data_IF_341614451682
#
_entry.id   IF_341614451682
#
_cell.length_a   1.000
_cell.length_b   1.000
_cell.length_c   1.000
_cell.angle_alpha   90.00
_cell.angle_beta   90.00
_cell.angle_gamma   90.00
#
_symmetry.space_group_name_H-M   'P 1'
#
loop_
_entity.id
_entity.type
_entity.pdbx_description
1 polymer ?
#
# COMPACT_ATOMS: atom_id res chain seq x y z
N UNK A 1 7.59 11.13 10.56
CA UNK A 1 8.40 9.68 10.88
C UNK A 1 7.04 9.23 11.00
N UNK A 2 6.88 7.75 10.13
CA UNK A 2 5.23 7.08 10.71
C UNK A 2 5.98 6.62 11.73
N UNK A 3 5.08 6.15 12.37
CA UNK A 3 5.28 5.20 14.34
C UNK A 3 5.19 3.87 13.81
N UNK A 4 5.43 3.15 12.59
CA UNK A 4 5.37 1.76 12.14
C UNK A 4 6.96 1.18 12.63
N UNK A 5 7.33 0.38 13.23
CA UNK A 5 8.58 -0.66 13.50
C UNK A 5 8.63 -1.37 12.48
N UNK A 6 9.71 -1.67 11.96
CA UNK A 6 9.80 -3.06 11.51
C UNK A 6 9.54 -4.44 11.61
N UNK A 7 9.73 -4.30 13.03
CA UNK A 7 9.33 -5.91 13.87
C UNK A 7 8.14 -6.21 13.94
N UNK A 8 7.32 -4.61 13.83
CA UNK A 8 5.71 -5.27 13.96
C UNK A 8 5.16 -5.52 12.53
N UNK A 9 5.97 -5.21 11.29
CA UNK A 9 5.16 -5.53 9.90
C UNK A 9 6.02 -6.20 8.92
N UNK A 10 7.10 -6.95 9.72
CA UNK A 10 8.02 -7.37 8.79
C UNK A 10 7.51 -8.46 7.55
N UNK A 11 6.17 -9.36 8.42
CA UNK A 11 5.78 -10.39 7.33
C UNK A 11 5.16 -9.78 6.32
N UNK A 12 4.69 -9.14 6.70
CA UNK A 12 4.06 -8.20 5.54
C UNK A 12 4.96 -7.80 4.61
N UNK A 13 6.15 -7.90 4.45
CA UNK A 13 7.29 -7.35 3.78
C UNK A 13 7.81 -8.83 3.41
N UNK A 14 7.54 -10.10 3.82
CA UNK A 14 8.04 -10.72 3.15
C UNK A 14 7.62 -11.59 1.66
N UNK A 15 8.53 -11.32 0.37
CA UNK A 15 8.11 -11.84 -0.82
C UNK A 15 7.75 -13.27 -1.31
N UNK A 16 7.45 -13.85 -0.30
CA UNK A 16 7.56 -15.40 -0.30
C UNK A 16 6.17 -15.31 0.05
N UNK A 17 5.54 -14.85 1.02
CA UNK A 17 4.33 -14.44 1.71
C UNK A 17 3.21 -13.24 0.80
N UNK A 18 3.53 -12.29 0.51
CA UNK A 18 2.95 -10.94 -0.49
C UNK A 18 3.10 -11.45 -1.51
N UNK A 19 4.34 -11.62 -2.07
CA UNK A 19 4.10 -11.23 -3.73
C UNK A 19 5.27 -10.79 -3.82
N UNK A 20 6.40 -10.09 -4.85
CA UNK A 20 7.36 -9.96 -4.51
C UNK A 20 7.34 -7.99 -5.06
N UNK A 21 6.15 -8.25 -5.35
CA UNK A 21 5.77 -6.73 -6.16
C UNK A 21 4.19 -6.61 -5.75
N UNK A 22 4.08 -6.14 -4.63
CA UNK A 22 2.89 -5.37 -3.98
C UNK A 22 2.39 -4.65 -4.54
N UNK A 23 0.84 -4.36 -4.67
CA UNK A 23 0.34 -3.49 -6.01
C UNK A 23 -0.57 -2.26 -4.76
N UNK A 24 0.59 -1.29 -4.80
CA UNK A 24 -0.14 0.26 -4.35
C UNK A 24 -0.71 0.66 -4.94
N UNK A 25 -2.47 1.14 -4.30
CA UNK A 25 -3.18 2.02 -5.11
C UNK A 25 -3.82 3.25 -4.76
N UNK A 26 -4.52 4.74 -4.93
CA UNK A 26 -4.53 5.80 -4.65
C UNK A 26 -6.10 5.42 -5.50
N UNK A 27 -6.97 5.47 -4.81
CA UNK A 27 -8.45 4.77 -5.44
C UNK A 27 -9.00 6.33 -5.77
N UNK A 28 -10.16 6.60 -6.97
CA UNK A 28 -10.91 8.09 -7.06
C UNK A 28 -10.45 8.97 -7.71
N UNK A 29 -8.98 8.40 -8.50
CA UNK A 29 -8.50 9.42 -9.41
C UNK A 29 -8.82 10.18 -10.25
N UNK A 30 -8.21 11.19 -10.81
CA UNK A 30 -8.19 12.46 -11.96
C UNK A 30 -6.75 12.59 -12.74
N UNK A 31 -7.15 12.82 -14.19
CA UNK A 31 -6.13 13.30 -14.77
C UNK A 31 -4.64 13.71 -14.21
N UNK A 32 -5.55 15.03 -13.60
CA UNK A 32 -5.46 16.11 -12.27
C UNK A 32 -4.78 15.58 -11.56
N UNK A 33 -5.16 14.43 -10.76
CA UNK A 33 -3.88 13.72 -9.35
C UNK A 33 -3.48 13.33 -10.61
N UNK A 34 -3.05 12.66 -11.28
CA UNK A 34 -2.02 11.92 -11.97
C UNK A 34 -0.87 12.46 -12.57
N UNK A 35 -1.18 13.79 -12.79
CA UNK A 35 -0.34 15.33 -12.98
C UNK A 35 0.53 15.71 -11.57
N UNK A 36 -0.44 15.74 -10.71
CA UNK A 36 0.28 16.25 -9.43
C UNK A 36 0.97 15.37 -8.58
N UNK A 37 1.09 13.89 -9.29
CA UNK A 37 2.08 13.15 -8.84
C UNK A 37 2.94 13.43 -9.91
N UNK A 38 2.86 13.76 -10.88
CA UNK A 38 4.26 13.72 -11.75
C UNK A 38 4.74 14.79 -11.24
N UNK A 39 4.50 15.75 -10.80
CA UNK A 39 4.46 17.51 -10.35
C UNK A 39 5.73 16.74 -9.02
N UNK A 40 5.03 16.17 -8.29
CA UNK A 40 5.49 15.89 -6.74
C UNK A 40 7.10 15.20 -7.14
N UNK A 41 7.10 13.86 -8.50
CA UNK A 41 8.44 13.47 -8.45
C UNK A 41 9.24 14.53 -8.99
N UNK A 42 8.93 15.01 -10.30
CA UNK A 42 9.85 16.30 -10.56
C UNK A 42 10.48 16.99 -9.06
N UNK A 43 9.64 17.79 -8.56
CA UNK A 43 9.79 18.60 -7.40
C UNK A 43 10.30 18.38 -6.63
N UNK A 44 10.24 16.99 -6.36
CA UNK A 44 11.18 16.36 -4.83
C UNK A 44 12.39 16.07 -4.98
N UNK A 45 13.42 15.75 -6.23
CA UNK A 45 14.38 15.35 -6.96
C UNK A 45 14.87 13.55 -6.41
N UNK A 46 13.27 12.94 -7.05
CA UNK A 46 13.15 11.74 -6.85
C UNK A 46 14.15 11.59 -8.51
N UNK A 47 14.39 10.77 -8.32
CA UNK A 47 15.08 9.91 -10.03
C UNK A 47 14.60 8.86 -10.49
N UNK A 48 14.07 9.39 -11.29
CA UNK A 48 12.71 8.90 -12.47
C UNK A 48 13.07 8.57 -13.56
N UNK A 49 12.66 7.59 -14.26
CA UNK A 49 12.49 7.02 -16.07
C UNK A 49 11.28 6.70 -16.49
N UNK A 50 10.88 7.24 -17.19
CA UNK A 50 9.56 7.08 -17.94
C UNK A 50 9.47 6.00 -19.61
N UNK A 51 9.14 4.72 -19.29
CA UNK A 51 9.12 3.84 -19.91
C UNK A 51 7.83 3.81 -21.37
N UNK A 52 8.06 3.71 -22.47
CA UNK A 52 7.26 3.21 -23.43
C UNK A 52 7.49 1.81 -24.31
N UNK A 53 6.78 0.30 -23.87
CA UNK A 53 7.75 -0.61 -24.41
C UNK A 53 9.36 -1.04 -24.75
N UNK A 54 9.47 -0.46 -23.46
CA UNK A 54 10.78 -0.43 -23.06
C UNK A 54 11.80 0.62 -23.44
N UNK A 55 11.44 1.74 -24.04
CA UNK A 55 11.98 2.73 -25.34
C UNK A 55 12.23 3.89 -23.55
N UNK A 56 12.99 4.39 -23.75
CA UNK A 56 13.44 5.66 -22.38
C UNK A 56 12.80 6.57 -23.07
N UNK A 57 11.69 7.36 -22.57
CA UNK A 57 11.18 8.58 -23.17
C UNK A 57 11.12 9.76 -22.30
N UNK A 58 11.12 11.45 -22.77
CA UNK A 58 11.10 12.12 -21.23
C UNK A 58 9.67 12.13 -20.50
N UNK A 59 9.45 12.29 -19.02
CA UNK A 59 8.35 12.20 -18.88
C UNK A 59 6.96 13.36 -19.90
N UNK A 60 5.81 12.52 -19.77
CA UNK A 60 5.20 13.50 -20.98
C UNK A 60 3.52 13.72 -19.66
N UNK A 61 3.14 14.76 -20.37
CA UNK A 61 2.38 15.08 -19.09
C UNK A 61 1.05 14.19 -19.00
N UNK A 62 0.30 14.14 -17.91
CA UNK A 62 -0.31 13.35 -17.93
C UNK A 62 -1.30 12.73 -18.89
N UNK A 63 -2.40 13.90 -19.25
CA UNK A 63 -3.27 13.96 -20.29
C UNK A 63 -2.71 13.38 -21.29
N UNK A 64 -1.59 13.10 -22.14
CA UNK A 64 -1.26 12.75 -23.23
C UNK A 64 -0.72 11.39 -22.70
N UNK A 65 -0.40 10.47 -21.61
CA UNK A 65 -0.18 9.20 -21.48
C UNK A 65 -1.20 8.98 -21.20
N UNK A 66 -2.62 9.50 -20.82
CA UNK A 66 -3.94 8.58 -20.11
C UNK A 66 -5.21 8.74 -21.12
N UNK A 67 -4.68 9.40 -22.21
CA UNK A 67 -5.28 9.66 -23.53
C UNK A 67 -4.64 8.39 -24.36
N UNK A 68 -3.67 7.61 -24.41
CA UNK A 68 -3.11 6.79 -25.34
C UNK A 68 -4.38 5.22 -25.39
N UNK A 69 -4.32 5.12 -26.94
CA UNK A 69 -5.24 3.93 -27.20
C UNK A 69 -5.04 2.63 -26.13
N UNK A 70 -5.87 2.25 -25.37
CA UNK A 70 -6.53 1.12 -24.69
C UNK A 70 -5.10 -0.57 -25.23
N UNK A 71 -5.47 -0.52 -26.30
CA UNK A 71 -4.62 -1.37 -26.74
C UNK A 71 -3.02 -0.91 -27.37
N UNK A 72 -2.36 0.05 -27.22
CA UNK A 72 -0.91 0.25 -27.02
C UNK A 72 -0.41 -0.41 -25.72
N UNK A 73 0.82 -0.67 -25.66
CA UNK A 73 1.22 -0.94 -24.56
C UNK A 73 1.32 -0.38 -23.29
N UNK A 74 1.47 -0.74 -21.94
CA UNK A 74 1.27 0.02 -20.73
C UNK A 74 2.38 0.68 -20.80
N UNK A 75 2.22 2.43 -20.52
CA UNK A 75 3.09 3.26 -19.79
C UNK A 75 3.90 2.84 -18.37
N UNK A 76 5.22 2.88 -18.08
CA UNK A 76 5.60 2.64 -16.97
C UNK A 76 6.55 4.09 -16.44
N UNK A 77 6.87 4.45 -15.23
CA UNK A 77 7.17 5.49 -14.64
C UNK A 77 7.91 5.05 -13.37
N UNK A 78 9.13 4.76 -13.43
CA UNK A 78 9.79 4.21 -12.72
C UNK A 78 10.49 5.36 -11.70
N UNK A 79 10.35 5.59 -10.66
CA UNK A 79 10.14 6.32 -9.60
C UNK A 79 11.33 5.90 -8.36
N UNK A 80 12.36 6.67 -8.19
CA UNK A 80 13.22 5.94 -7.02
C UNK A 80 13.44 7.19 -5.62
N UNK A 81 12.52 7.23 -4.56
CA UNK A 81 12.68 8.05 -3.39
C UNK A 81 14.38 8.39 -2.32
N UNK A 82 14.63 7.14 -3.00
CA UNK A 82 15.93 7.10 -2.57
C UNK A 82 16.85 5.58 -3.79
N UNK A 83 17.87 6.02 -3.60
CA UNK A 83 18.98 5.25 -4.58
C UNK A 83 18.22 3.34 -4.12
N UNK A 84 17.54 3.09 -3.28
CA UNK A 84 17.68 1.44 -2.63
C UNK A 84 16.06 1.30 -2.60
N UNK A 85 15.52 2.16 -3.32
CA UNK A 85 13.76 1.91 -3.10
C UNK A 85 13.25 2.38 -4.44
N UNK A 86 12.34 1.65 -5.06
CA UNK A 86 11.81 1.59 -6.78
C UNK A 86 10.40 1.72 -6.29
N UNK A 87 9.98 2.36 -7.17
CA UNK A 87 8.13 2.35 -7.38
C UNK A 87 8.04 2.27 -8.64
N UNK A 88 7.04 1.39 -9.14
CA UNK A 88 7.13 1.25 -10.60
C UNK A 88 5.30 1.65 -11.23
N UNK A 89 4.80 3.27 -11.00
CA UNK A 89 3.77 3.26 -11.59
C UNK A 89 3.45 2.74 -12.82
N UNK A 90 2.14 2.26 -12.89
CA UNK A 90 1.78 1.95 -14.34
C UNK A 90 0.00 2.73 -14.12
N UNK A 91 -0.07 3.44 -15.85
CA UNK A 91 -1.06 3.67 -16.31
C UNK A 91 -1.84 3.14 -17.13
N UNK A 92 -2.72 2.53 -15.81
CA UNK A 92 -4.23 1.38 -16.58
C UNK A 92 -5.12 2.12 -16.77
N UNK A 93 -5.39 3.07 -15.67
CA UNK A 93 -6.96 3.81 -15.51
C UNK A 93 -6.37 5.15 -14.95
N UNK A 94 -7.28 5.95 -15.40
CA UNK A 94 -7.21 7.72 -14.81
C UNK A 94 -8.03 7.38 -13.24
N UNK A 95 -9.10 6.76 -13.47
CA UNK A 95 -10.07 6.71 -11.58
C UNK A 95 -9.12 5.45 -10.72
N UNK A 96 -7.99 5.21 -11.13
CA UNK A 96 -6.95 4.86 -10.52
C UNK A 96 -5.51 5.41 -10.37
N UNK A 97 -4.48 5.24 -9.41
CA UNK A 97 -2.93 5.38 -10.06
C UNK A 97 -2.76 3.98 -8.97
N UNK A 98 -1.85 3.15 -9.79
CA UNK A 98 -1.46 2.24 -9.42
C UNK A 98 0.24 2.57 -9.97
N UNK A 99 0.68 1.39 -8.54
CA UNK A 99 2.16 1.41 -8.58
C UNK A 99 2.88 -0.09 -7.77
N UNK A 100 3.48 -0.64 -8.23
CA UNK A 100 4.32 -1.43 -7.55
C UNK A 100 5.34 -0.83 -6.87
N UNK A 101 5.97 -1.69 -5.52
CA UNK A 101 6.84 -1.42 -4.79
C UNK A 101 7.60 -3.21 -4.50
N UNK A 102 9.08 -3.08 -4.29
CA UNK A 102 9.99 -4.12 -4.61
C UNK A 102 10.15 -4.68 -2.87
N UNK A 103 9.48 -5.88 -3.03
CA UNK A 103 9.91 -5.97 -1.59
C UNK A 103 11.34 -6.50 -0.91
N UNK A 104 11.92 -6.78 -1.95
CA UNK A 104 13.09 -6.97 -2.08
C UNK A 104 14.18 -6.39 -1.67
N UNK A 105 13.97 -5.33 -1.94
CA UNK A 105 14.21 -3.93 -1.66
C UNK A 105 13.97 -3.15 -0.23
N UNK A 106 12.81 -3.26 -0.09
CA UNK A 106 12.49 -3.08 1.03
C UNK A 106 12.28 -3.78 2.79
N UNK A 107 13.84 -3.75 3.21
CA UNK A 107 14.15 -4.91 3.90
C UNK A 107 14.80 -3.41 5.14
N UNK A 108 13.67 -3.57 6.45
CA UNK A 108 14.57 -3.46 7.53
C UNK A 108 14.21 -1.40 7.74
N UNK A 109 13.99 -1.01 9.01
CA UNK A 109 13.45 0.10 9.58
C UNK A 109 13.85 1.45 8.29
N UNK A 110 14.48 1.23 7.98
CA UNK A 110 15.43 2.85 6.98
C UNK A 110 14.32 2.53 5.91
N UNK A 111 14.45 1.85 5.24
CA UNK A 111 13.54 1.49 4.20
C UNK A 111 12.31 1.49 4.30
N UNK A 112 12.07 0.94 5.39
CA UNK A 112 10.27 1.53 5.70
C UNK A 112 9.73 2.34 6.03
N UNK A 113 11.02 3.28 6.41
CA UNK A 113 10.44 4.28 6.40
C UNK A 113 10.84 5.37 5.24
N UNK A 114 11.28 5.19 4.69
CA UNK A 114 11.42 5.58 2.88
C UNK A 114 9.75 5.05 2.27
N UNK A 115 9.60 4.44 2.45
CA UNK A 115 8.25 3.89 1.61
C UNK A 115 7.30 4.61 2.69
N UNK A 116 7.14 4.65 3.62
CA UNK A 116 6.22 5.80 4.47
C UNK A 116 6.28 7.05 4.31
N UNK A 117 7.29 7.48 4.29
CA UNK A 117 7.27 8.96 3.76
C UNK A 117 6.82 9.04 2.43
N UNK A 118 7.02 8.65 1.30
CA UNK A 118 6.86 8.08 0.38
C UNK A 118 5.55 8.24 0.11
N UNK A 119 4.53 7.19 0.56
CA UNK A 119 2.65 6.91 0.43
C UNK A 119 2.69 8.64 0.91
N UNK A 120 3.27 8.99 2.25
CA UNK A 120 2.36 10.43 3.03
C UNK A 120 2.92 11.13 2.17
N UNK A 121 3.86 11.49 1.35
CA UNK A 121 4.27 12.81 0.57
C UNK A 121 3.05 12.14 -0.81
N UNK A 122 2.32 11.19 -1.56
CA UNK A 122 1.77 11.43 -2.36
C UNK A 122 0.03 11.51 -2.24
N UNK A 123 -0.04 10.91 -0.64
CA UNK A 123 -1.34 11.04 -0.03
C UNK A 123 -1.79 12.37 0.19
N UNK A 124 -0.50 12.82 0.99
CA UNK A 124 -0.95 14.57 1.23
C UNK A 124 -1.24 15.02 -0.06
N UNK A 125 0.06 14.85 -1.23
CA UNK A 125 -0.17 15.59 -2.41
C UNK A 125 -1.65 16.28 -3.03
N UNK A 126 -2.56 14.90 -2.81
CA UNK A 126 -3.68 14.60 -3.41
C UNK A 126 -4.71 14.25 -2.67
N UNK A 127 -4.35 14.43 -1.05
CA UNK A 127 -5.54 14.37 -0.29
C UNK A 127 -6.38 13.40 -0.07
N UNK A 128 -5.83 12.54 -0.79
CA UNK A 128 -6.13 10.68 -1.02
C UNK A 128 -5.74 9.65 0.15
N UNK A 129 -6.11 8.78 0.60
CA UNK A 129 -5.69 7.47 0.70
C UNK A 129 -5.00 6.81 0.15
N UNK A 130 -3.86 5.87 0.58
CA UNK A 130 -2.67 5.72 -0.41
C UNK A 130 -2.76 4.13 0.37
N UNK A 131 -2.94 3.06 -0.50
CA UNK A 131 -3.47 1.89 -0.21
C UNK A 131 -2.43 0.76 -0.17
N UNK A 132 -1.56 0.03 0.15
CA UNK A 132 -0.93 -1.51 0.14
C UNK A 132 -1.54 -2.55 0.09
N UNK A 133 -1.81 -3.62 -1.15
CA UNK A 133 -2.02 -4.75 -0.99
C UNK A 133 -0.87 -5.64 -1.05
N UNK A 134 -1.08 -7.12 -1.31
CA UNK A 134 -0.30 -7.98 -1.43
C UNK A 134 -0.57 -8.38 -3.31
N UNK A 135 0.81 -8.63 -3.64
CA UNK A 135 0.99 -8.75 -5.22
C UNK A 135 -0.27 -9.28 -6.01
N UNK A 136 -1.00 -8.62 -6.94
CA UNK A 136 -2.27 -9.46 -7.44
C UNK A 136 -3.32 -9.42 -6.74
N UNK A 137 -3.43 -8.57 -5.28
CA UNK A 137 -4.40 -8.99 -3.77
C UNK A 137 -5.74 -8.32 -4.49
N UNK A 138 -7.02 -9.03 -3.72
CA UNK A 138 -8.08 -8.92 -4.16
C UNK A 138 -8.07 -7.37 -3.01
N UNK A 139 -9.42 -6.94 -3.73
CA UNK A 139 -9.95 -5.41 -3.03
C UNK A 139 -10.59 -6.33 -1.56
N UNK A 140 -10.10 -6.12 -0.47
CA UNK A 140 -10.36 -6.56 1.09
C UNK A 140 -9.51 -6.44 2.03
N UNK A 141 -8.35 -7.29 1.48
CA UNK A 141 -7.25 -7.54 2.24
C UNK A 141 -6.01 -6.40 2.63
N UNK A 142 -6.17 -4.73 2.90
CA UNK A 142 -5.16 -3.59 2.77
C UNK A 142 -4.48 -4.00 3.63
N UNK A 143 -2.71 -4.09 3.61
CA UNK A 143 -1.79 -4.23 4.21
C UNK A 143 -1.33 -3.02 5.10
N UNK A 144 -1.46 -2.35 4.42
CA UNK A 144 -0.59 -0.75 5.33
C UNK A 144 -1.52 0.49 4.27
N UNK A 145 -1.75 1.41 4.94
CA UNK A 145 -1.93 2.83 3.81
C UNK A 145 -1.88 4.37 4.47
N UNK A 146 -1.76 4.85 3.94
CA UNK A 146 -1.80 6.72 4.86
C UNK A 146 -3.19 6.80 4.88
N UNK A 147 -3.18 7.07 6.45
CA UNK A 147 -4.86 7.85 6.31
C UNK A 147 -4.36 9.53 6.74
N UNK A 148 -5.87 10.09 5.79
CA UNK A 148 -5.67 11.45 5.23
C UNK A 148 -5.96 12.13 6.48
N UNK A 149 -6.96 11.39 7.53
CA UNK A 149 -7.13 12.41 8.32
C UNK A 149 -6.45 12.17 9.90
N UNK A 150 -5.55 11.59 9.74
CA UNK A 150 -4.62 10.95 10.37
C UNK A 150 -2.92 11.38 10.44
N UNK A 151 -2.94 12.03 8.95
CA UNK A 151 -1.93 12.44 8.38
C UNK A 151 -1.19 11.64 8.18
N UNK A 152 -0.95 10.21 8.40
CA UNK A 152 0.18 9.44 8.53
C UNK A 152 0.25 7.80 8.06
N UNK A 153 0.77 7.38 7.78
CA UNK A 153 0.75 5.48 7.20
C UNK A 153 0.21 4.79 8.32
N UNK A 154 -0.58 3.85 8.43
CA UNK A 154 -0.99 3.36 9.37
C UNK A 154 -1.59 1.75 8.84
N UNK A 155 -1.33 0.52 9.78
CA UNK A 155 -1.10 -1.14 9.57
C UNK A 155 -2.63 -1.04 9.53
N UNK A 156 -3.36 -1.57 8.42
CA UNK A 156 -4.51 -1.79 8.05
C UNK A 156 -4.93 -3.64 8.37
N UNK A 157 -3.78 -4.30 8.10
CA UNK A 157 -4.18 -5.82 8.55
C UNK A 157 -3.13 -6.47 9.26
N UNK A 158 -3.76 -7.08 10.33
CA UNK A 158 -2.96 -7.74 11.80
C UNK A 158 -2.05 -8.58 10.99
N UNK A 159 -0.65 -8.52 11.66
CA UNK A 159 0.60 -9.16 11.63
C UNK A 159 0.61 -10.61 11.59
N UNK A 160 1.10 -11.02 10.24
CA UNK A 160 0.72 -13.12 10.73
C UNK A 160 1.87 -12.95 11.39
N UNK A 161 1.82 -13.48 13.05
CA UNK A 161 2.25 -13.65 13.97
C UNK A 161 2.06 -12.80 15.48
N UNK A 162 1.02 -11.85 15.27
CA UNK A 162 0.60 -11.61 16.75
C UNK A 162 -0.59 -12.76 16.82
N UNK A 163 0.22 -13.62 17.64
CA UNK A 163 -0.84 -14.18 18.91
C UNK A 163 -1.40 -13.60 19.38
N UNK A 164 -2.84 -14.12 19.28
CA UNK A 164 -3.68 -13.44 20.24
C UNK A 164 -3.42 -14.44 21.63
N UNK A 165 -2.58 -13.60 22.79
CA UNK A 165 -2.71 -14.18 23.92
C UNK A 165 -3.47 -13.04 24.73
N UNK A 166 -4.32 -13.39 25.19
CA UNK A 166 -5.32 -12.80 25.88
C UNK A 166 -6.57 -12.89 25.74
N UNK A 167 -7.91 -14.12 25.78
CA UNK A 167 -8.60 -13.66 25.99
C UNK A 167 -9.40 -15.37 26.33
N UNK A 168 -9.33 -16.03 26.86
CA UNK A 168 -10.43 -17.13 27.68
C UNK A 168 -9.28 -17.00 28.99
N UNK A 169 -9.87 -16.10 29.76
CA UNK A 169 -10.41 -16.47 31.46
C UNK A 169 -11.63 -16.46 31.33
N UNK A 170 -11.91 -17.39 32.00
CA UNK A 170 -13.43 -17.54 33.21
C UNK A 170 -14.82 -17.10 32.88
N UNK A 171 -15.52 -18.45 32.27
CA UNK A 171 -16.89 -18.95 32.12
C UNK A 171 -16.61 -19.37 33.25
N UNK A 172 -16.64 -19.26 34.83
CA UNK A 172 -17.63 -20.30 36.06
C UNK A 172 -18.77 -20.17 35.58
N UNK A 173 -19.25 -21.43 35.18
CA UNK A 173 -20.62 -21.98 35.50
C UNK A 173 -21.49 -21.49 36.81
N UNK A 174 -22.38 -21.43 37.00
CA UNK A 174 -23.47 -21.05 37.51
C UNK A 174 -24.13 -22.50 37.21
N UNK A 175 -24.19 -23.39 38.42
CA UNK A 175 -25.09 -24.53 38.21
C UNK A 175 -26.36 -24.40 37.52
N UNK A 176 -27.08 -25.28 36.59
CA UNK A 176 -28.69 -25.04 36.95
C UNK A 176 -29.35 -26.01 38.02
N UNK A 177 -30.43 -25.75 38.99
CA UNK A 177 -30.72 -26.66 39.51
C UNK A 177 -31.67 -27.41 39.08
N UNK A 178 -32.02 -28.72 39.67
CA UNK A 178 -32.62 -29.71 39.17
C UNK A 178 -34.05 -29.77 39.55
N UNK A 179 -34.94 -29.93 38.82
CA UNK A 179 -36.53 -29.86 39.49
C UNK A 179 -36.52 -30.95 40.81
N UNK A 180 -37.13 -30.71 41.53
CA UNK A 180 -38.07 -31.73 42.66
C UNK A 180 -39.33 -32.68 42.12
N UNK A 181 -38.66 -34.01 42.70
CA UNK A 181 -39.04 -35.12 42.55
C UNK A 181 -40.42 -34.72 43.76
N UNK A 182 -41.86 -35.23 43.11
CA UNK A 182 -43.13 -35.18 43.35
C UNK A 182 -42.67 -36.49 44.59
N UNK A 183 -43.95 -35.90 45.67
CA UNK A 183 -44.32 -36.90 46.65
C UNK A 183 -45.17 -37.77 46.20
N UNK A 184 -45.51 -38.75 46.32
CA UNK A 184 -47.08 -39.25 46.71
C UNK A 184 -46.76 -40.44 45.81
#
# INVERSE_FOLDING_TARGET
MADLLWDDVESLFDPGLMGALPDVVVPGTSVEDWQAVLDLVEGSGWTCRYSEGGAELPVPRAEAVLSRPADAECPELRVRPTAEVLAIFRFYSVEEIDFDVDLRELQGQDRLDVLCGFLTAIGRRLGKPVVMYGEGGAPGHPLLGFDVERDRVELLAAPLGATETGAEEGRGQPGRPQPPAQPG
#
